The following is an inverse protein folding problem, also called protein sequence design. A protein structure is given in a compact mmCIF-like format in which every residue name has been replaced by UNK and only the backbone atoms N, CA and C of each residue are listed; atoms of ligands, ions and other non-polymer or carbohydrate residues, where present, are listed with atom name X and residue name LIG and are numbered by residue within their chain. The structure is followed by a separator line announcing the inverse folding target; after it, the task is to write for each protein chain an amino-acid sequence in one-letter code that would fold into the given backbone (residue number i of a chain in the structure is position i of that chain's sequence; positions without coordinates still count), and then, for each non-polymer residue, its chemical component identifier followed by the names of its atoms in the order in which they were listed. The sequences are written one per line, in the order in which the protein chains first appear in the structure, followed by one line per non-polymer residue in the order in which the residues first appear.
data_IF_781837511145
#
_entry.id   IF_781837511145
#
_cell.length_a   1.000
_cell.length_b   1.000
_cell.length_c   1.000
_cell.angle_alpha   90.00
_cell.angle_beta   90.00
_cell.angle_gamma   90.00
#
_symmetry.space_group_name_H-M   'P 1'
#
loop_
_entity.id
_entity.type
_entity.pdbx_description
1 polymer ?
#
# COMPACT_ATOMS: atom_id res chain seq x y z
N UNK A 1 -58.32 22.46 -9.32
CA UNK A 1 -58.75 22.85 -9.90
C UNK A 1 -60.73 22.42 -10.35
N UNK A 2 -60.92 21.37 -9.88
CA UNK A 2 -62.22 20.67 -9.18
C UNK A 2 -62.91 22.40 -8.55
N UNK A 3 -62.13 22.18 -7.41
CA UNK A 3 -62.52 23.47 -6.55
C UNK A 3 -62.78 24.75 -7.01
N UNK A 4 -62.00 25.34 -7.83
CA UNK A 4 -61.78 26.44 -8.72
C UNK A 4 -63.05 26.79 -10.20
N UNK A 5 -63.18 25.67 -10.44
CA UNK A 5 -64.48 25.29 -11.74
C UNK A 5 -65.76 25.36 -10.98
N UNK A 6 -65.57 24.78 -9.56
CA UNK A 6 -67.06 24.76 -8.97
C UNK A 6 -67.39 25.91 -8.47
N UNK A 7 -66.41 27.15 -7.91
CA UNK A 7 -66.66 28.22 -7.69
C UNK A 7 -66.86 29.15 -8.54
N UNK A 8 -66.34 28.88 -10.08
CA UNK A 8 -66.52 30.03 -11.58
C UNK A 8 -67.98 29.56 -11.49
N UNK A 9 -68.27 28.57 -11.61
CA UNK A 9 -69.80 28.11 -12.29
C UNK A 9 -71.02 28.84 -11.03
N UNK A 10 -70.21 28.79 -9.79
CA UNK A 10 -71.32 29.11 -8.55
C UNK A 10 -70.86 31.01 -8.74
N UNK A 11 -70.30 31.84 -9.41
CA UNK A 11 -70.30 33.46 -9.11
C UNK A 11 -70.70 33.35 -10.91
N UNK A 12 -71.33 32.65 -12.00
CA UNK A 12 -72.19 33.48 -13.05
C UNK A 12 -71.27 33.44 -13.97
N UNK A 13 -70.14 32.75 -13.82
CA UNK A 13 -68.72 31.85 -15.28
C UNK A 13 -69.71 31.23 -16.16
N UNK A 14 -69.33 31.01 -17.41
CA UNK A 14 -69.67 30.66 -18.62
C UNK A 14 -69.66 29.22 -18.82
N UNK A 15 -70.36 28.17 -18.37
CA UNK A 15 -70.02 26.80 -18.20
C UNK A 15 -69.67 26.08 -19.43
N UNK A 16 -70.08 26.85 -20.61
CA UNK A 16 -69.15 26.15 -22.23
C UNK A 16 -67.76 26.51 -22.12
N UNK A 17 -66.91 27.52 -21.15
CA UNK A 17 -65.75 27.82 -21.11
C UNK A 17 -64.71 27.18 -20.28
N UNK A 18 -65.50 27.35 -18.86
CA UNK A 18 -65.13 25.98 -17.73
C UNK A 18 -64.95 24.80 -18.44
N UNK A 19 -65.67 23.99 -18.83
CA UNK A 19 -65.97 22.79 -19.52
C UNK A 19 -65.14 22.59 -20.48
N UNK A 20 -64.76 23.35 -21.33
CA UNK A 20 -63.60 24.06 -22.60
C UNK A 20 -62.22 23.83 -21.95
N UNK A 21 -62.03 24.77 -21.13
CA UNK A 21 -60.49 24.85 -20.52
C UNK A 21 -60.53 23.73 -19.46
N UNK A 22 -61.40 23.11 -19.02
CA UNK A 22 -61.04 21.59 -18.46
C UNK A 22 -60.54 20.51 -18.99
N UNK A 23 -61.15 20.12 -20.14
CA UNK A 23 -60.71 19.32 -21.17
C UNK A 23 -59.65 19.86 -21.44
N UNK A 24 -58.75 21.18 -22.33
CA UNK A 24 -57.95 21.28 -22.71
C UNK A 24 -56.66 21.12 -21.45
N UNK A 25 -56.57 21.32 -19.78
CA UNK A 25 -56.34 20.74 -18.66
C UNK A 25 -56.32 19.56 -18.57
N UNK A 26 -57.19 18.48 -19.04
CA UNK A 26 -57.33 16.94 -18.62
C UNK A 26 -55.98 16.70 -19.62
N UNK A 27 -56.48 16.61 -20.95
CA UNK A 27 -55.45 16.48 -21.81
C UNK A 27 -53.89 16.89 -22.02
N UNK A 28 -54.10 18.14 -22.06
CA UNK A 28 -52.84 18.83 -22.01
C UNK A 28 -51.44 18.61 -20.40
N UNK A 29 -52.40 18.86 -19.35
CA UNK A 29 -51.49 18.98 -18.46
C UNK A 29 -51.00 17.90 -17.62
N UNK A 30 -51.39 16.68 -18.08
CA UNK A 30 -50.80 15.33 -17.68
C UNK A 30 -49.32 15.30 -19.07
N UNK A 31 -49.66 15.73 -19.85
CA UNK A 31 -48.62 15.89 -21.06
C UNK A 31 -47.48 16.28 -20.38
N UNK A 32 -47.68 18.00 -20.15
CA UNK A 32 -46.76 18.84 -19.63
C UNK A 32 -46.57 18.36 -18.62
N UNK A 33 -46.93 17.94 -17.44
CA UNK A 33 -46.19 17.49 -16.51
C UNK A 33 -45.25 16.33 -16.58
N UNK A 34 -45.34 15.29 -17.80
CA UNK A 34 -44.50 14.27 -17.81
C UNK A 34 -43.25 15.04 -18.58
N UNK A 35 -43.61 15.88 -19.32
CA UNK A 35 -42.37 16.90 -20.36
C UNK A 35 -41.43 17.48 -18.85
N UNK A 36 -41.68 17.98 -18.42
CA UNK A 36 -41.36 19.12 -17.43
C UNK A 36 -40.75 18.28 -16.32
N UNK A 37 -41.34 16.63 -16.14
CA UNK A 37 -40.52 15.66 -15.22
C UNK A 37 -39.00 14.81 -16.05
N UNK A 38 -39.11 14.99 -16.96
CA UNK A 38 -38.06 14.31 -18.33
C UNK A 38 -37.53 14.85 -18.11
N UNK A 39 -38.07 16.75 -18.50
CA UNK A 39 -36.90 16.98 -18.22
C UNK A 39 -35.63 17.84 -17.15
N UNK A 40 -36.76 17.44 -16.44
CA UNK A 40 -35.50 17.53 -14.60
C UNK A 40 -35.11 16.24 -14.57
N UNK A 41 -35.45 15.01 -15.39
CA UNK A 41 -34.84 13.73 -14.93
C UNK A 41 -33.54 13.92 -16.31
N UNK A 42 -33.73 14.58 -17.40
CA UNK A 42 -32.36 14.71 -18.45
C UNK A 42 -31.36 15.66 -17.56
N UNK A 43 -31.82 16.70 -16.90
CA UNK A 43 -31.13 17.86 -16.69
C UNK A 43 -30.12 16.61 -15.38
N UNK A 44 -30.90 16.06 -14.35
CA UNK A 44 -30.69 15.74 -13.24
C UNK A 44 -29.10 14.57 -14.25
N UNK A 45 -29.68 13.88 -14.83
CA UNK A 45 -28.73 12.98 -15.41
C UNK A 45 -27.28 14.04 -16.26
N UNK A 46 -27.59 14.91 -16.95
CA UNK A 46 -26.93 15.79 -17.50
C UNK A 46 -25.86 15.99 -16.57
N UNK A 47 -26.26 16.66 -15.10
CA UNK A 47 -25.36 16.72 -14.08
C UNK A 47 -24.48 16.39 -13.51
N UNK A 48 -25.17 15.07 -13.45
CA UNK A 48 -24.10 13.91 -12.83
C UNK A 48 -22.96 13.47 -14.06
N UNK A 49 -23.03 13.38 -15.36
CA UNK A 49 -22.51 12.95 -16.44
C UNK A 49 -21.16 14.08 -16.06
N UNK A 50 -21.43 15.06 -16.44
CA UNK A 50 -20.48 15.85 -16.44
C UNK A 50 -19.55 16.06 -14.78
N UNK A 51 -20.77 15.99 -13.82
CA UNK A 51 -19.74 16.19 -12.75
C UNK A 51 -18.55 14.47 -12.79
N UNK A 52 -19.03 13.39 -13.15
CA UNK A 52 -18.26 12.49 -13.78
C UNK A 52 -17.49 12.57 -14.23
N UNK A 53 -17.24 13.14 -15.30
CA UNK A 53 -16.28 13.60 -16.53
C UNK A 53 -15.05 14.58 -16.07
N UNK A 54 -15.38 15.94 -15.14
CA UNK A 54 -14.79 16.37 -14.43
C UNK A 54 -13.91 15.64 -14.05
N UNK A 55 -14.22 14.67 -12.45
CA UNK A 55 -13.62 13.67 -12.02
C UNK A 55 -12.53 12.80 -12.51
N UNK A 56 -12.57 12.37 -13.70
CA UNK A 56 -12.40 11.77 -14.41
C UNK A 56 -10.69 12.44 -15.24
N UNK A 57 -11.41 13.60 -15.35
CA UNK A 57 -10.34 14.80 -16.26
C UNK A 57 -9.25 15.40 -15.26
N UNK A 58 -9.72 15.32 -13.96
CA UNK A 58 -9.04 16.25 -13.04
C UNK A 58 -7.99 15.01 -12.57
N UNK A 59 -8.55 13.48 -12.33
CA UNK A 59 -7.47 12.26 -12.95
C UNK A 59 -6.33 12.48 -13.57
N UNK A 60 -6.68 12.75 -14.92
CA UNK A 60 -6.10 12.44 -16.11
C UNK A 60 -5.01 13.41 -15.85
N UNK A 61 -5.45 14.15 -14.89
CA UNK A 61 -4.32 15.76 -14.60
C UNK A 61 -3.10 15.36 -13.64
N UNK A 62 -3.11 14.36 -13.37
CA UNK A 62 -1.95 13.71 -12.44
C UNK A 62 -1.34 14.15 -12.87
N UNK A 63 0.03 14.72 -11.87
CA UNK A 63 1.30 14.79 -12.74
C UNK A 63 2.26 13.78 -12.64
N UNK A 64 2.20 12.89 -14.08
CA UNK A 64 3.28 11.71 -14.18
C UNK A 64 4.45 11.54 -13.31
N UNK A 65 5.21 10.50 -12.70
CA UNK A 65 6.54 10.12 -12.32
C UNK A 65 7.39 10.40 -13.37
N UNK A 66 8.52 11.48 -13.78
CA UNK A 66 9.36 11.07 -14.82
C UNK A 66 10.75 10.37 -14.45
N UNK A 67 10.97 9.21 -15.61
CA UNK A 67 11.79 8.44 -15.15
C UNK A 67 12.85 9.27 -16.45
N UNK A 68 13.97 9.13 -16.46
CA UNK A 68 15.40 8.95 -16.96
C UNK A 68 15.87 7.85 -17.71
N UNK A 69 16.83 7.94 -18.45
CA UNK A 69 17.39 6.94 -19.32
C UNK A 69 18.55 5.90 -18.55
N UNK A 70 19.27 6.69 -17.49
CA UNK A 70 20.25 5.70 -16.74
C UNK A 70 19.70 4.67 -15.93
N UNK A 71 21.28 3.55 -16.27
CA UNK A 71 21.32 2.33 -15.46
C UNK A 71 22.29 2.39 -14.61
N UNK A 72 22.54 1.84 -13.61
CA UNK A 72 23.86 2.00 -13.13
C UNK A 72 23.97 0.40 -12.24
N UNK A 73 25.44 0.18 -11.89
CA UNK A 73 25.40 -1.16 -11.45
C UNK A 73 24.95 -1.10 -9.88
N UNK A 74 25.73 -0.27 -9.27
CA UNK A 74 25.81 -0.49 -7.83
C UNK A 74 24.32 -0.09 -6.99
N UNK A 75 24.37 -0.36 -6.11
CA UNK A 75 22.94 -0.67 -5.16
C UNK A 75 23.10 -0.14 -3.81
N UNK A 76 23.88 0.82 -3.49
CA UNK A 76 23.89 1.80 -2.23
C UNK A 76 22.48 2.61 -2.37
N UNK A 77 21.67 2.61 -0.99
CA UNK A 77 20.99 3.65 -1.15
C UNK A 77 21.60 4.98 0.21
N UNK A 78 21.17 6.06 -0.23
CA UNK A 78 21.33 7.20 0.00
C UNK A 78 20.10 8.11 0.01
N UNK A 79 19.55 8.63 0.99
CA UNK A 79 18.82 9.96 1.48
C UNK A 79 19.91 11.26 1.60
N UNK A 80 19.64 12.41 1.02
CA UNK A 80 20.14 13.53 1.35
C UNK A 80 19.41 14.44 1.59
N UNK A 81 18.81 14.75 2.85
CA UNK A 81 18.41 16.26 2.98
C UNK A 81 16.59 16.10 2.68
N UNK A 82 16.24 14.72 2.49
CA UNK A 82 14.84 14.55 2.57
C UNK A 82 13.65 14.75 2.69
N UNK A 83 12.74 15.56 2.74
CA UNK A 83 11.39 16.26 3.16
C UNK A 83 10.29 15.43 2.43
N UNK A 84 9.04 15.16 3.03
CA UNK A 84 7.70 14.55 2.25
C UNK A 84 6.75 14.82 3.37
N UNK A 85 5.61 15.40 2.53
CA UNK A 85 4.65 15.49 2.97
C UNK A 85 3.63 14.65 1.97
N UNK A 86 2.14 14.48 2.68
CA UNK A 86 1.16 13.92 2.37
C UNK A 86 0.51 15.15 2.53
N UNK A 87 0.25 15.57 1.27
CA UNK A 87 -1.24 16.95 0.69
C UNK A 87 0.03 17.79 2.00
N UNK A 88 -1.05 18.51 2.80
CA UNK A 88 -0.18 19.46 3.97
C UNK A 88 0.55 18.95 5.49
N UNK A 89 0.46 17.34 5.28
CA UNK A 89 1.16 17.15 6.28
C UNK A 89 2.38 16.42 6.20
N UNK A 90 3.13 17.37 7.11
CA UNK A 90 4.97 17.04 6.74
C UNK A 90 5.08 15.28 7.26
N UNK A 91 5.63 14.31 7.05
CA UNK A 91 5.53 13.00 7.99
C UNK A 91 7.39 13.13 7.85
N UNK A 92 7.76 13.52 7.17
CA UNK A 92 9.54 13.44 6.72
C UNK A 92 10.30 14.68 7.41
N UNK A 93 10.63 15.22 7.74
CA UNK A 93 11.85 16.42 7.88
C UNK A 93 13.04 16.16 7.63
N UNK A 94 14.14 16.67 6.44
CA UNK A 94 15.27 16.85 6.77
C UNK A 94 15.69 15.58 6.63
N UNK A 95 15.32 14.58 6.51
CA UNK A 95 16.04 12.78 7.18
C UNK A 95 17.69 12.62 5.87
N UNK A 96 18.77 12.45 6.50
CA UNK A 96 20.20 11.99 5.62
C UNK A 96 20.16 10.66 6.45
N UNK A 97 20.51 9.64 5.38
CA UNK A 97 21.28 8.44 5.97
C UNK A 97 21.65 7.59 4.61
N UNK A 98 22.67 6.58 4.84
CA UNK A 98 22.78 5.46 3.22
C UNK A 98 22.71 4.57 3.96
N UNK A 99 22.33 3.64 3.33
CA UNK A 99 22.56 1.91 3.23
C UNK A 99 23.30 1.51 2.59
N UNK A 100 25.04 0.97 2.69
CA UNK A 100 25.94 0.39 1.87
C UNK A 100 25.81 -0.60 1.41
N UNK A 101 26.28 -1.01 0.24
CA UNK A 101 26.23 -2.28 -0.42
C UNK A 101 26.10 -3.68 0.51
N UNK A 102 25.07 -4.49 0.37
CA UNK A 102 25.59 -5.71 1.59
C UNK A 102 24.88 -5.30 2.90
N UNK A 103 24.32 -4.44 3.27
CA UNK A 103 24.41 -3.51 4.50
C UNK A 103 22.87 -3.74 4.67
N UNK A 104 22.62 -4.17 5.91
CA UNK A 104 21.22 -4.14 6.77
C UNK A 104 20.75 -3.24 7.21
N UNK A 105 20.35 -2.40 7.41
CA UNK A 105 19.55 -1.09 7.96
C UNK A 105 18.04 -1.45 8.36
N UNK A 106 17.78 -1.59 9.53
CA UNK A 106 16.36 -1.44 10.32
C UNK A 106 15.99 -0.03 10.55
N UNK A 107 14.88 0.03 10.37
CA UNK A 107 13.97 1.49 10.83
C UNK A 107 12.75 1.13 12.51
N UNK A 108 13.14 1.74 13.38
CA UNK A 108 12.65 1.42 14.32
C UNK A 108 12.17 3.15 14.78
N UNK A 109 10.85 2.62 15.40
CA UNK A 109 10.28 4.22 16.47
C UNK A 109 8.38 4.17 16.43
N UNK A 110 7.90 4.22 16.66
CA UNK A 110 7.08 4.77 17.49
C UNK A 110 5.91 4.54 16.15
N UNK A 111 4.77 4.30 16.37
CA UNK A 111 3.91 4.32 14.95
C UNK A 111 3.59 5.55 14.39
N UNK A 112 3.39 5.99 13.32
CA UNK A 112 3.18 7.68 12.77
C UNK A 112 4.37 8.12 12.67
N UNK A 113 5.64 7.59 13.41
CA UNK A 113 7.09 8.15 13.00
C UNK A 113 7.64 8.28 11.27
N UNK A 114 7.40 8.13 10.74
CA UNK A 114 7.34 8.51 9.28
C UNK A 114 8.08 6.92 8.58
N UNK A 115 8.26 5.69 9.39
CA UNK A 115 9.20 4.85 8.75
C UNK A 115 8.95 4.02 7.72
N UNK A 116 7.72 3.72 7.13
CA UNK A 116 6.47 3.33 5.92
C UNK A 116 6.93 4.35 5.00
N UNK A 117 6.76 5.56 5.00
CA UNK A 117 7.05 6.63 4.15
C UNK A 117 8.17 6.68 3.94
N UNK A 118 9.46 6.05 4.33
CA UNK A 118 10.90 6.55 4.16
C UNK A 118 10.82 5.27 3.23
N UNK A 119 10.45 3.71 3.65
CA UNK A 119 10.20 2.79 2.53
C UNK A 119 9.68 2.78 1.13
N UNK A 120 8.93 3.33 1.46
CA UNK A 120 8.13 3.88 0.18
C UNK A 120 8.68 4.91 -1.06
N UNK A 121 9.55 5.88 -0.22
CA UNK A 121 10.14 6.90 -0.94
C UNK A 121 11.15 6.13 -1.47
N UNK A 122 12.18 5.46 -1.06
CA UNK A 122 13.00 4.51 -1.18
C UNK A 122 12.96 3.75 -2.58
N UNK A 123 11.66 3.13 -2.24
CA UNK A 123 11.17 2.33 -3.67
C UNK A 123 10.81 3.27 -4.52
N UNK A 124 10.38 4.47 -4.42
CA UNK A 124 9.40 5.60 -5.45
C UNK A 124 8.44 5.44 -5.74
N UNK A 125 7.58 4.90 -4.61
CA UNK A 125 5.97 5.35 -4.38
C UNK A 125 5.87 6.86 -4.84
N UNK A 126 6.71 7.52 -4.38
CA UNK A 126 6.50 8.58 -4.15
C UNK A 126 7.73 9.50 -4.34
N UNK A 127 7.94 10.94 -4.69
CA UNK A 127 9.27 11.48 -5.16
C UNK A 127 9.50 12.47 -4.12
N UNK A 128 10.65 12.97 -3.26
CA UNK A 128 10.48 13.96 -2.21
C UNK A 128 10.02 14.89 -2.80
N UNK A 129 9.48 16.42 -1.66
CA UNK A 129 9.51 17.41 -2.00
C UNK A 129 10.89 18.14 -1.74
N UNK A 130 11.46 18.16 -1.07
CA UNK A 130 13.32 18.27 -1.16
C UNK A 130 14.12 17.63 -0.64
N UNK A 131 14.92 17.74 -1.06
CA UNK A 131 16.28 16.64 -0.63
C UNK A 131 16.11 15.60 -2.26
N UNK A 132 17.41 14.79 -2.21
CA UNK A 132 17.43 13.57 -3.10
C UNK A 132 17.78 12.16 -2.59
N UNK A 133 17.15 11.85 -3.36
CA UNK A 133 17.64 9.65 -3.25
C UNK A 133 18.42 9.20 -4.19
N UNK A 134 19.77 8.68 -3.82
CA UNK A 134 20.28 7.97 -4.78
C UNK A 134 20.34 6.30 -5.18
N UNK A 135 20.32 5.82 -5.61
CA UNK A 135 21.13 4.25 -5.81
C UNK A 135 22.14 4.67 -6.31
N UNK A 136 23.58 3.23 -6.29
CA UNK A 136 24.62 3.20 -6.53
C UNK A 136 24.75 5.01 -7.05
N UNK A 137 24.77 5.97 -6.42
CA UNK A 137 25.32 7.41 -6.52
C UNK A 137 24.42 8.10 -8.20
N UNK A 138 23.56 7.40 -8.59
CA UNK A 138 22.46 8.19 -9.87
C UNK A 138 21.29 8.56 -8.80
N UNK A 139 20.67 9.48 -9.33
CA UNK A 139 19.61 10.19 -8.34
C UNK A 139 18.57 9.32 -8.97
N UNK A 140 17.55 8.58 -8.33
CA UNK A 140 16.10 7.53 -8.46
C UNK A 140 15.44 7.93 -9.10
N UNK A 141 15.51 9.60 -10.01
CA UNK A 141 14.72 10.23 -10.76
C UNK A 141 15.04 10.00 -12.45
N UNK A 142 16.43 9.20 -11.84
CA UNK A 142 17.17 9.54 -13.71
C UNK A 142 17.22 8.26 -14.23
N UNK A 143 16.80 7.49 -13.54
CA UNK A 143 17.14 6.12 -13.59
C UNK A 143 15.75 5.70 -14.69
N UNK A 144 16.15 4.81 -15.70
CA UNK A 144 15.10 3.65 -16.56
C UNK A 144 13.98 3.21 -15.74
N UNK A 145 12.62 3.48 -16.09
CA UNK A 145 11.41 2.78 -14.69
C UNK A 145 11.16 0.86 -14.80
N UNK A 146 12.29 0.50 -15.73
CA UNK A 146 11.99 -0.87 -16.09
C UNK A 146 13.67 -1.13 -15.36
N UNK A 147 14.03 -0.54 -15.29
CA UNK A 147 15.91 -0.61 -14.61
C UNK A 147 15.84 -0.41 -12.86
N UNK A 148 15.03 0.25 -12.70
CA UNK A 148 14.78 0.81 -11.04
C UNK A 148 13.79 -0.24 -10.56
N UNK A 149 12.33 -0.69 -11.29
CA UNK A 149 12.02 -1.59 -11.02
C UNK A 149 12.37 -2.93 -10.36
N UNK A 150 13.05 -3.35 -11.62
CA UNK A 150 13.74 -4.61 -11.53
C UNK A 150 14.83 -4.87 -10.24
N UNK A 151 15.74 -3.45 -9.58
CA UNK A 151 16.36 -3.54 -8.93
C UNK A 151 16.19 -3.30 -7.52
N UNK A 152 14.78 -3.46 -7.44
CA UNK A 152 14.20 -3.25 -5.70
C UNK A 152 12.89 -4.26 -5.95
N UNK A 153 13.49 -4.47 -4.61
CA UNK A 153 12.20 -5.74 -4.27
C UNK A 153 11.22 -5.41 -2.77
N UNK A 154 10.22 -4.87 -2.98
CA UNK A 154 9.35 -4.53 -1.82
C UNK A 154 8.48 -5.49 -1.40
N UNK A 155 8.42 -5.72 -0.39
CA UNK A 155 8.01 -6.84 0.37
C UNK A 155 7.05 -6.04 1.16
N UNK A 156 5.08 -5.61 1.25
CA UNK A 156 4.97 -5.42 2.02
C UNK A 156 4.38 -6.09 3.22
N UNK A 157 3.83 -5.36 4.72
CA UNK A 157 3.31 -5.97 5.43
C UNK A 157 1.98 -6.60 5.13
N UNK A 158 0.98 -6.18 4.22
CA UNK A 158 0.24 -6.78 3.70
C UNK A 158 -0.02 -7.52 2.38
N UNK A 159 0.94 -8.58 2.39
CA UNK A 159 0.87 -9.27 1.14
C UNK A 159 -0.80 -9.60 0.62
N UNK A 160 -0.89 -8.52 -1.08
CA UNK A 160 -1.93 -9.28 -1.68
C UNK A 160 -1.51 -10.26 -2.67
N UNK A 161 -2.40 -11.30 -2.57
CA UNK A 161 -2.65 -12.15 -4.33
C UNK A 161 -3.20 -11.48 -4.70
N UNK A 162 -3.10 -12.07 -6.12
CA UNK A 162 -3.70 -11.60 -7.23
C UNK A 162 -5.06 -13.29 -7.64
N UNK A 163 -6.17 -12.73 -8.35
CA UNK A 163 -7.66 -13.92 -8.51
C UNK A 163 -6.89 -14.27 -9.84
N UNK A 164 -5.74 -14.70 -9.41
CA UNK A 164 -5.07 -15.74 -10.86
C UNK A 164 -4.46 -16.93 -10.07
N UNK A 165 -3.50 -17.96 -11.10
CA UNK A 165 -3.05 -19.09 -10.33
C UNK A 165 -1.96 -18.80 -9.45
N UNK A 166 -1.58 -19.69 -8.46
CA UNK A 166 -0.41 -19.20 -7.79
C UNK A 166 0.96 -19.60 -8.65
N UNK A 167 0.60 -20.07 -9.87
CA UNK A 167 2.16 -19.77 -10.86
C UNK A 167 2.35 -18.42 -10.91
N UNK A 168 0.74 -17.58 -11.97
CA UNK A 168 1.19 -16.65 -12.31
C UNK A 168 1.78 -15.60 -11.35
N UNK A 169 0.67 -15.60 -10.26
CA UNK A 169 1.31 -14.50 -8.68
C UNK A 169 2.94 -14.77 -8.73
N UNK A 170 3.34 -15.71 -8.92
CA UNK A 170 4.86 -15.81 -8.50
C UNK A 170 5.63 -15.31 -9.85
N UNK A 171 5.37 -15.71 -11.03
CA UNK A 171 5.95 -14.85 -12.05
C UNK A 171 5.56 -13.40 -12.58
N UNK A 172 4.53 -12.63 -11.32
CA UNK A 172 4.48 -11.23 -11.58
C UNK A 172 6.10 -10.83 -11.30
N UNK A 173 6.99 -11.91 -10.01
CA UNK A 173 8.19 -11.03 -9.53
C UNK A 173 9.09 -11.37 -10.77
N UNK A 174 8.96 -12.61 -11.64
CA UNK A 174 9.86 -12.82 -13.16
C UNK A 174 9.30 -13.61 -13.73
N UNK A 175 8.63 -12.85 -14.82
CA UNK A 175 7.74 -13.55 -15.96
C UNK A 175 8.66 -15.05 -16.63
N UNK A 176 9.77 -14.76 -16.84
CA UNK A 176 10.94 -16.07 -17.48
C UNK A 176 11.22 -17.03 -16.45
N UNK A 177 10.70 -17.37 -15.46
CA UNK A 177 11.36 -17.97 -14.40
C UNK A 177 10.57 -19.57 -14.50
N UNK A 178 11.63 -20.12 -14.53
CA UNK A 178 11.84 -21.59 -14.66
C UNK A 178 11.03 -22.28 -13.63
N UNK A 179 10.95 -23.86 -14.10
CA UNK A 179 9.96 -24.35 -12.57
C UNK A 179 10.69 -24.89 -11.36
N UNK A 180 12.38 -24.79 -11.94
CA UNK A 180 13.66 -25.25 -11.00
C UNK A 180 13.51 -23.65 -10.01
N UNK A 181 13.20 -22.57 -10.54
CA UNK A 181 13.57 -21.23 -9.67
C UNK A 181 12.45 -21.11 -9.22
N UNK A 182 11.33 -21.08 -9.46
CA UNK A 182 10.01 -21.55 -8.75
C UNK A 182 9.94 -22.19 -7.57
N UNK A 183 10.15 -23.22 -7.57
CA UNK A 183 10.81 -24.79 -6.54
C UNK A 183 11.29 -24.18 -5.59
N UNK A 184 12.62 -23.66 -6.48
CA UNK A 184 13.78 -23.35 -5.10
C UNK A 184 12.79 -22.09 -4.14
N UNK A 185 12.46 -21.01 -4.97
CA UNK A 185 11.59 -19.95 -3.96
C UNK A 185 10.52 -20.20 -3.19
N UNK A 186 9.52 -21.33 -3.41
CA UNK A 186 8.52 -21.66 -2.94
C UNK A 186 9.27 -22.63 -1.73
N UNK A 187 10.11 -23.25 -1.60
CA UNK A 187 11.25 -23.70 -0.37
C UNK A 187 12.08 -22.93 0.17
N UNK A 188 12.66 -21.71 -0.42
CA UNK A 188 13.44 -20.53 0.45
C UNK A 188 12.07 -19.93 1.45
N UNK A 189 11.07 -19.32 1.14
CA UNK A 189 9.79 -18.91 1.67
C UNK A 189 8.95 -19.68 2.36
N UNK A 190 9.46 -20.88 2.32
CA UNK A 190 8.98 -21.89 3.28
C UNK A 190 7.58 -21.83 2.60
N UNK A 191 6.98 -21.88 1.40
CA UNK A 191 5.78 -21.91 0.67
C UNK A 191 5.44 -23.73 0.15
N UNK A 192 6.46 -24.22 0.03
CA UNK A 192 6.46 -25.27 -0.51
C UNK A 192 4.89 -26.26 -0.27
N UNK A 193 5.26 -25.98 1.45
CA UNK A 193 4.16 -27.21 1.60
C UNK A 193 2.58 -26.42 1.98
N UNK A 194 2.33 -25.41 1.93
CA UNK A 194 1.17 -24.69 1.26
C UNK A 194 0.76 -25.08 0.29
N UNK A 195 1.80 -25.22 -0.99
CA UNK A 195 1.03 -25.75 -2.65
C UNK A 195 1.08 -27.12 -2.68
N UNK A 196 1.96 -27.96 -2.01
CA UNK A 196 1.77 -29.30 -1.59
C UNK A 196 0.43 -29.46 -0.96
N UNK A 197 0.06 -28.92 -0.17
CA UNK A 197 -1.16 -29.42 -0.10
C UNK A 197 -2.74 -28.90 -0.79
N UNK A 198 -2.46 -28.23 -1.65
CA UNK A 198 -3.07 -27.93 -2.68
C UNK A 198 -3.17 -28.98 -3.91
N UNK A 199 -5.06 -29.64 -4.44
CA UNK A 199 -5.41 -30.33 -4.84
C UNK A 199 -4.42 -30.36 -6.38
N UNK A 200 -4.63 -28.97 -6.64
CA UNK A 200 -4.14 -28.98 -8.00
C UNK A 200 -2.88 -27.72 -7.68
N UNK A 201 -2.10 -28.09 -7.05
CA UNK A 201 -0.97 -27.03 -6.78
C UNK A 201 -0.41 -25.53 -7.18
N UNK A 202 0.52 -25.29 -7.86
CA UNK A 202 0.55 -23.88 -8.18
C UNK A 202 -0.81 -23.79 -9.15
N UNK A 203 -1.30 -24.49 -10.20
CA UNK A 203 -2.42 -24.14 -10.47
C UNK A 203 -3.82 -23.63 -10.10
N UNK A 204 -3.83 -23.65 -9.11
CA UNK A 204 -4.77 -23.54 -8.00
C UNK A 204 -5.14 -22.09 -8.01
N UNK A 205 -6.12 -21.58 -8.57
CA UNK A 205 -6.56 -19.96 -8.53
C UNK A 205 -7.08 -19.04 -7.56
N UNK A 206 -6.31 -18.47 -6.85
CA UNK A 206 -6.40 -17.23 -5.56
C UNK A 206 -7.77 -17.13 -5.85
N UNK A 207 -8.18 -16.99 -4.78
CA UNK A 207 -9.36 -15.97 -4.06
C UNK A 207 -11.14 -16.46 -4.96
N UNK A 208 -11.08 -17.81 -5.12
CA UNK A 208 -12.07 -18.51 -5.56
C UNK A 208 -12.83 -19.32 -4.47
N UNK A 209 -13.85 -19.68 -4.76
CA UNK A 209 -14.85 -20.64 -3.52
C UNK A 209 -13.88 -21.57 -2.65
N UNK A 210 -13.07 -21.17 -1.25
CA UNK A 210 -12.47 -22.17 -0.62
C UNK A 210 -11.02 -21.78 -0.79
N UNK A 211 -10.80 -21.26 -1.56
CA UNK A 211 -8.80 -20.93 -1.99
C UNK A 211 -8.56 -19.45 -0.94
N UNK A 212 -9.11 -18.93 -0.15
CA UNK A 212 -8.52 -18.32 0.82
C UNK A 212 -7.02 -18.45 1.27
N UNK A 213 -6.11 -18.08 1.78
CA UNK A 213 -5.29 -18.17 2.57
C UNK A 213 -5.14 -17.30 3.85
N UNK A 214 -4.46 -17.31 5.13
CA UNK A 214 -4.72 -16.85 6.51
C UNK A 214 -3.18 -15.90 5.99
N UNK A 215 -3.31 -15.31 6.37
CA UNK A 215 -2.15 -13.56 5.56
C UNK A 215 -0.78 -14.37 6.22
N UNK A 216 -0.51 -15.18 7.22
CA UNK A 216 1.01 -15.76 7.10
C UNK A 216 1.50 -16.25 5.61
N UNK A 217 -0.05 -17.39 5.10
CA UNK A 217 0.65 -18.42 4.37
C UNK A 217 0.63 -16.99 2.61
N UNK A 218 -0.29 -16.28 3.19
CA UNK A 218 -0.30 -14.90 1.52
C UNK A 218 1.52 -14.26 1.85
N UNK A 219 1.77 -13.83 3.28
CA UNK A 219 2.80 -13.65 2.77
C UNK A 219 4.34 -14.31 2.54
N UNK A 220 3.82 -15.59 3.11
CA UNK A 220 5.29 -16.47 2.44
C UNK A 220 5.11 -16.98 0.92
N UNK A 221 3.68 -16.74 0.72
CA UNK A 221 3.85 -16.64 -1.26
C UNK A 221 4.39 -14.91 -1.89
N UNK A 222 3.95 -14.22 -1.03
CA UNK A 222 4.40 -12.86 -1.60
C UNK A 222 6.23 -12.81 -1.24
N UNK A 223 6.60 -13.63 -0.11
CA UNK A 223 8.23 -13.85 -0.14
C UNK A 223 9.09 -14.25 -0.99
N UNK A 224 7.93 -15.39 -1.49
CA UNK A 224 8.78 -16.78 -2.88
C UNK A 224 9.05 -15.44 -3.70
N UNK A 225 7.77 -14.43 -4.31
CA UNK A 225 7.75 -13.81 -5.44
C UNK A 225 8.72 -12.83 -5.22
N UNK A 226 9.64 -12.34 -4.08
CA UNK A 226 11.03 -11.86 -3.53
C UNK A 226 11.98 -12.23 -4.01
N UNK A 227 11.85 -14.10 -3.28
CA UNK A 227 12.90 -14.45 -4.10
C UNK A 227 13.17 -14.87 -5.60
N UNK A 228 12.47 -15.00 -6.52
CA UNK A 228 12.11 -15.39 -7.89
C UNK A 228 12.81 -13.91 -8.10
N UNK A 229 12.16 -12.85 -7.77
CA UNK A 229 12.91 -11.28 -8.48
C UNK A 229 13.67 -10.94 -8.22
N UNK A 230 14.83 -11.88 -7.18
CA UNK A 230 16.23 -11.64 -6.70
C UNK A 230 16.91 -10.43 -6.76
N UNK A 231 15.74 -9.31 -6.51
CA UNK A 231 16.08 -7.49 -6.11
C UNK A 231 17.90 -7.78 -5.59
N UNK A 232 18.56 -6.23 -5.65
CA UNK A 232 19.64 -6.38 -5.16
C UNK A 232 19.47 -5.11 -4.17
N UNK A 233 18.13 -4.02 -4.32
CA UNK A 233 17.78 -3.72 -2.46
C UNK A 233 16.61 -4.12 -2.37
N UNK A 234 16.41 -4.43 -1.26
CA UNK A 234 15.25 -4.78 -0.74
C UNK A 234 14.84 -3.84 0.13
N UNK A 235 13.39 -3.58 0.25
CA UNK A 235 12.90 -2.69 1.17
C UNK A 235 11.87 -4.06 1.94
N UNK A 236 11.52 -4.51 2.93
CA UNK A 236 10.84 -5.21 3.69
C UNK A 236 10.01 -4.27 4.93
N UNK A 237 8.71 -4.24 4.51
CA UNK A 237 8.19 -3.63 5.44
C UNK A 237 7.10 -4.48 6.38
N UNK A 238 7.95 -4.75 7.50
CA UNK A 238 7.89 -6.14 8.55
C UNK A 238 6.39 -5.75 9.51
N UNK A 239 5.15 -6.24 9.26
CA UNK A 239 4.69 -6.60 10.69
C UNK A 239 4.21 -7.71 10.69
N UNK A 240 4.97 -8.80 11.61
CA UNK A 240 4.45 -10.37 11.92
C UNK A 240 4.03 -9.88 12.90
N UNK A 241 2.56 -9.42 12.72
CA UNK A 241 1.19 -9.68 13.62
C UNK A 241 0.40 -10.83 13.22
N UNK A 242 0.60 -11.90 12.94
CA UNK A 242 -0.03 -13.20 12.64
C UNK A 242 -0.30 -13.42 14.15
N UNK A 243 -1.15 -14.43 14.69
CA UNK A 243 -1.29 -14.85 15.66
C UNK A 243 -0.79 -16.49 15.60
N UNK A 244 -0.09 -17.07 15.05
CA UNK A 244 0.79 -18.36 14.50
C UNK A 244 2.31 -18.21 14.64
N UNK A 245 2.85 -18.48 16.09
CA UNK A 245 4.08 -18.61 15.81
C UNK A 245 5.40 -19.14 15.11
N UNK A 246 4.69 -20.32 14.62
CA UNK A 246 5.42 -21.07 13.58
C UNK A 246 5.35 -20.54 12.54
N UNK A 247 4.10 -19.86 11.95
CA UNK A 247 4.18 -19.22 10.57
C UNK A 247 5.16 -17.96 10.57
N UNK A 248 5.49 -17.27 11.92
CA UNK A 248 5.85 -16.00 11.83
C UNK A 248 7.57 -16.40 12.05
N UNK A 249 7.94 -17.56 12.94
CA UNK A 249 9.86 -18.31 12.92
C UNK A 249 10.36 -18.21 10.89
N UNK A 250 8.97 -19.15 10.26
CA UNK A 250 9.28 -19.40 9.10
C UNK A 250 9.55 -18.15 8.57
N UNK A 251 8.72 -17.21 8.54
CA UNK A 251 8.55 -15.74 7.74
C UNK A 251 10.05 -15.06 8.08
N UNK A 252 10.64 -15.70 9.37
CA UNK A 252 11.65 -14.58 9.97
C UNK A 252 13.14 -15.03 9.28
N UNK A 253 12.95 -16.41 9.19
CA UNK A 253 14.54 -17.28 8.56
C UNK A 253 14.42 -16.87 7.01
N UNK A 254 13.16 -16.42 6.36
CA UNK A 254 12.87 -16.63 4.67
C UNK A 254 13.45 -15.29 4.75
N UNK A 255 13.52 -14.02 5.62
CA UNK A 255 13.51 -12.94 5.51
C UNK A 255 14.89 -12.70 5.49
N UNK A 256 16.06 -13.58 6.73
CA UNK A 256 17.40 -13.50 6.87
C UNK A 256 17.67 -14.14 5.63
N UNK A 257 17.27 -15.42 4.93
CA UNK A 257 17.47 -15.75 3.55
C UNK A 257 17.63 -14.89 2.59
N UNK A 258 16.35 -14.19 2.59
CA UNK A 258 16.21 -13.11 1.29
C UNK A 258 17.25 -12.05 1.53
N UNK A 259 17.49 -11.75 2.83
CA UNK A 259 18.51 -10.23 3.06
C UNK A 259 19.81 -10.43 2.75
N UNK A 260 20.14 -12.03 2.79
CA UNK A 260 21.66 -12.30 2.63
C UNK A 260 22.54 -11.89 1.65
N UNK A 261 23.74 -10.82 1.43
CA UNK A 261 24.28 -10.64 0.36
C UNK A 261 23.57 -9.53 -0.37
N UNK A 262 22.52 -8.71 0.00
CA UNK A 262 22.21 -8.08 -0.60
C UNK A 262 21.36 -6.37 0.45
N UNK A 263 21.36 -5.36 -0.21
CA UNK A 263 21.24 -4.12 0.29
C UNK A 263 19.86 -3.90 1.00
N UNK A 264 19.63 -3.65 2.01
CA UNK A 264 18.26 -3.84 2.94
C UNK A 264 17.93 -3.39 3.59
N UNK A 265 16.62 -2.42 3.64
CA UNK A 265 16.17 -1.81 4.40
C UNK A 265 14.87 -2.48 4.83
N UNK A 266 14.72 -2.05 6.45
CA UNK A 266 13.67 -2.98 7.09
C UNK A 266 13.14 -2.24 8.09
N UNK A 267 12.01 -2.31 7.73
CA UNK A 267 11.05 -1.52 9.02
C UNK A 267 10.64 -2.64 9.79
N UNK A 268 10.89 -2.43 11.00
CA UNK A 268 10.51 -3.35 11.82
C UNK A 268 9.42 -3.26 12.96
N UNK A 269 8.62 -4.11 13.31
CA UNK A 269 7.50 -3.79 14.22
C UNK A 269 7.77 -4.71 15.67
N UNK A 270 8.42 -5.62 15.30
CA UNK A 270 9.33 -6.45 16.41
C UNK A 270 10.63 -6.35 16.37
N UNK A 271 11.13 -5.77 18.16
CA UNK A 271 12.31 -5.60 17.85
C UNK A 271 13.44 -6.53 17.94
N UNK A 272 13.17 -7.97 18.17
CA UNK A 272 13.71 -9.21 17.92
C UNK A 272 14.56 -9.05 16.53
N UNK A 273 13.53 -9.20 15.77
CA UNK A 273 14.00 -8.76 14.25
C UNK A 273 14.84 -8.34 13.84
N UNK A 274 15.44 -6.97 14.73
CA UNK A 274 16.38 -6.19 14.37
C UNK A 274 17.64 -5.82 15.49
N UNK A 275 17.72 -7.18 15.82
CA UNK A 275 18.98 -7.33 16.90
C UNK A 275 19.97 -7.37 16.38
N UNK A 276 19.93 -8.36 14.83
CA UNK A 276 21.08 -8.61 13.90
C UNK A 276 21.15 -7.79 13.13
N UNK A 277 20.32 -6.74 12.86
CA UNK A 277 20.96 -5.58 11.68
C UNK A 277 22.59 -5.51 11.78
N UNK A 278 22.87 -4.82 10.94
CA UNK A 278 23.92 -4.08 10.98
C UNK A 278 23.93 -3.08 11.29
N UNK A 279 23.23 -2.02 11.16
CA UNK A 279 22.54 -0.93 11.94
C UNK A 279 21.19 -0.53 11.68
N UNK A 280 20.56 0.04 13.00
CA UNK A 280 19.08 0.76 13.65
C UNK A 280 19.50 1.82 13.49
N UNK A 281 17.82 2.36 12.89
CA UNK A 281 17.74 3.79 12.77
C UNK A 281 16.19 4.00 13.53
N UNK A 282 16.59 4.78 14.49
CA UNK A 282 15.37 5.58 15.31
C UNK A 282 14.59 6.52 14.67
N UNK A 283 13.95 6.47 14.04
CA UNK A 283 12.84 7.09 13.50
C UNK A 283 11.51 7.95 14.51
N UNK A 284 11.51 9.25 14.61
CA UNK A 284 10.39 10.37 15.82
C UNK A 284 10.44 11.11 15.64
N UNK A 285 8.93 11.32 14.94
CA UNK A 285 8.54 12.77 14.27
C UNK A 285 8.83 13.01 12.87
N UNK A 286 9.20 12.26 12.38
CA UNK A 286 10.04 12.51 10.73
C UNK A 286 11.27 12.38 10.85
N UNK A 287 11.75 12.30 11.72
CA UNK A 287 13.83 12.55 12.04
C UNK A 287 13.90 11.19 12.36
N UNK A 288 15.48 11.50 11.78
CA UNK A 288 16.29 10.40 12.46
C UNK A 288 17.10 10.54 13.81
N UNK A 289 16.26 10.20 14.76
CA UNK A 289 16.80 10.41 16.39
C UNK A 289 18.07 9.85 17.18
N UNK A 290 18.25 8.58 16.48
CA UNK A 290 19.43 8.02 17.04
C UNK A 290 19.84 7.59 15.93
N UNK A 291 21.18 6.81 15.86
CA UNK A 291 21.76 5.37 15.22
C UNK A 291 23.06 4.68 15.67
N UNK A 292 22.95 3.67 15.24
CA UNK A 292 23.81 2.69 16.10
C UNK A 292 23.81 1.40 16.09
N UNK A 293 24.22 0.11 16.85
CA UNK A 293 24.22 -1.06 16.58
C UNK A 293 23.18 -1.38 17.88
N UNK A 294 22.78 -2.37 17.86
CA UNK A 294 21.66 -3.17 19.60
C UNK A 294 22.58 -2.52 20.47
N UNK A 295 23.87 -3.24 20.59
CA UNK A 295 24.08 -3.33 22.03
C UNK A 295 24.60 -1.32 21.97
N UNK A 296 25.07 -1.06 21.32
CA UNK A 296 25.24 0.72 21.20
C UNK A 296 24.40 1.41 21.90
N UNK A 297 23.00 1.01 20.76
CA UNK A 297 21.60 1.82 21.25
C UNK A 297 21.42 1.95 22.37
N UNK A 298 21.23 -0.06 23.34
CA UNK A 298 21.30 0.17 24.65
C UNK A 298 21.78 1.01 25.36
N UNK A 299 23.24 0.91 25.32
CA UNK A 299 23.77 1.66 26.11
C UNK A 299 23.73 3.45 26.61
N UNK A 300 23.07 4.03 25.17
CA UNK A 300 22.67 5.31 25.31
C UNK A 300 21.79 5.46 25.86
N UNK A 301 20.99 5.00 27.02
CA UNK A 301 19.60 5.11 27.62
C UNK A 301 18.36 6.21 26.66
N UNK A 302 18.42 5.92 25.65
CA UNK A 302 17.70 6.51 24.70
C UNK A 302 16.60 6.70 24.21
N UNK A 303 15.93 6.65 23.19
CA UNK A 303 14.31 6.34 22.69
C UNK A 303 14.13 4.83 22.28
N UNK A 304 15.69 4.20 22.02
CA UNK A 304 15.73 2.99 21.11
C UNK A 304 15.32 2.45 22.82
N UNK A 305 16.17 2.25 23.26
CA UNK A 305 16.02 1.74 25.06
C UNK A 305 14.84 1.90 25.66
N UNK A 306 14.11 2.75 25.84
CA UNK A 306 12.74 3.10 26.15
C UNK A 306 11.58 1.89 25.13
N UNK A 307 11.76 1.80 23.85
CA UNK A 307 11.01 0.84 22.99
C UNK A 307 11.22 -0.48 23.67
N UNK A 308 12.77 -0.63 23.33
CA UNK A 308 13.03 -1.75 24.23
C UNK A 308 12.62 -2.36 25.60
N UNK A 309 12.80 -1.44 26.16
CA UNK A 309 11.73 -1.83 27.75
C UNK A 309 10.88 -2.19 27.46
N UNK A 310 9.82 -1.61 26.73
CA UNK A 310 8.45 -1.36 26.65
C UNK A 310 8.00 -2.57 25.77
N UNK A 311 8.74 -3.10 24.92
CA UNK A 311 8.97 -4.22 24.43
C UNK A 311 9.38 -5.27 25.08
N UNK A 312 9.94 -5.42 25.94
CA UNK A 312 10.34 -6.88 26.81
C UNK A 312 9.40 -6.78 27.70
N UNK A 313 8.65 -5.89 28.49
CA UNK A 313 7.66 -5.44 29.23
C UNK A 313 6.48 -6.16 28.67
N UNK A 314 6.27 -5.89 27.56
CA UNK A 314 4.68 -6.78 26.40
C UNK A 314 4.67 -7.97 26.18
N UNK A 315 6.26 -8.63 26.46
CA UNK A 315 6.48 -9.85 25.64
C UNK A 315 6.56 -10.60 27.27
N UNK A 316 6.62 -10.18 28.18
CA UNK A 316 6.77 -11.07 29.67
C UNK A 316 5.26 -10.61 30.52
N UNK A 317 4.33 -10.04 29.82
CA UNK A 317 3.34 -9.52 30.45
C UNK A 317 2.41 -10.81 30.67
N UNK A 318 1.75 -11.15 31.87
CA UNK A 318 0.97 -11.80 32.04
C UNK A 318 -0.80 -11.32 32.77
N UNK A 319 -1.72 -12.80 32.61
CA UNK A 319 -2.92 -11.58 32.88
C UNK A 319 -2.96 -12.36 34.57
N UNK A 320 -3.02 -11.50 35.48
CA UNK A 320 -2.89 -11.24 36.88
C UNK A 320 -2.03 -11.57 37.66
N UNK A 321 -0.42 -11.22 36.64
CA UNK A 321 1.04 -10.82 37.35
C UNK A 321 0.93 -9.81 37.78
N UNK A 322 2.35 -9.71 39.35
CA UNK A 322 2.33 -8.59 39.44
C UNK A 322 3.24 -7.74 38.45
N UNK A 323 3.23 -6.61 37.84
CA UNK A 323 4.41 -6.46 37.13
C UNK A 323 5.28 -5.41 38.44
N UNK A 324 6.40 -6.12 38.80
CA UNK A 324 7.65 -5.45 39.54
C UNK A 324 8.51 -4.69 38.40
#
# INVERSE_FOLDING_TARGET
MVPTAIIFINTGGDIRQVIGNSIIYFLIGPAFGVFIMRSAVISQYSYFAEASLNKIENILDYKEMHYGDKSGEEVSLEFKDVSFAYEDNTVIDNVSFSVKKGETVALVGPSGGGKTTIAKLAARFYDPQSGEIFIGGINIKEYDKQTLMNKISFVFQNSRLFKMSLRDNLLIGKEDATDREIEQALLDSGSKDIVDNLKDGLNTVYGTKGTYFSGGEAQRLSIARAFLKSADLLILDEATAFADPENEHIIQKSFKKLSKNKTTLMIAHRLSTIVDADRILVVDKGKIVEEGKHEELLNKNGQYKKLWDEYQRAVSWQIGGQNE
#
